data_IF_841779223033
#
_entry.id   IF_841779223033
#
_cell.length_a   1.000
_cell.length_b   1.000
_cell.length_c   1.000
_cell.angle_alpha   90.00
_cell.angle_beta   90.00
_cell.angle_gamma   90.00
#
_symmetry.space_group_name_H-M   'P 1'
#
loop_
_entity.id
_entity.type
_entity.pdbx_description
1 polymer ?
#
# COMPACT_ATOMS: atom_id res chain seq x y z
N UNK A 1 -2.73 -15.14 -8.33
CA UNK A 1 -2.03 -14.44 -7.17
C UNK A 1 -2.27 -15.20 -6.14
N UNK A 2 -1.08 -15.74 -5.75
CA UNK A 2 -1.73 -16.14 -4.27
C UNK A 2 -2.01 -15.29 -3.25
N UNK A 3 -2.85 -15.53 -2.11
CA UNK A 3 -3.56 -14.82 -1.29
C UNK A 3 -3.91 -15.20 -0.19
N UNK A 4 -2.77 -14.92 1.10
CA UNK A 4 -3.26 -15.66 2.53
C UNK A 4 -3.42 -14.21 3.29
N UNK A 5 -4.77 -14.58 4.57
CA UNK A 5 -4.82 -14.05 5.32
C UNK A 5 -5.51 -14.22 6.59
N UNK A 6 -4.46 -13.47 7.39
CA UNK A 6 -4.95 -14.02 8.66
C UNK A 6 -4.61 -13.33 9.83
N UNK A 7 -5.05 -13.58 11.01
CA UNK A 7 -5.59 -12.94 11.96
C UNK A 7 -6.79 -12.28 12.04
N UNK A 8 -7.71 -12.01 10.71
CA UNK A 8 -9.34 -12.15 11.09
C UNK A 8 -10.01 -13.16 11.98
N UNK A 9 -10.62 -12.77 12.53
CA UNK A 9 -11.47 -14.13 13.24
C UNK A 9 -12.98 -13.98 12.70
N UNK A 10 -13.09 -13.20 11.77
CA UNK A 10 -14.55 -12.85 10.80
C UNK A 10 -14.32 -13.24 9.47
N UNK A 11 -14.66 -14.33 9.16
CA UNK A 11 -14.92 -15.26 7.60
C UNK A 11 -15.04 -14.54 6.55
N UNK A 12 -16.44 -13.45 6.99
CA UNK A 12 -16.88 -12.90 5.66
C UNK A 12 -15.71 -11.80 5.77
N UNK A 13 -14.89 -10.79 6.31
CA UNK A 13 -13.71 -10.07 6.41
C UNK A 13 -12.58 -10.96 5.94
N UNK A 14 -12.35 -11.83 5.57
CA UNK A 14 -11.48 -12.57 5.35
C UNK A 14 -11.68 -13.01 4.01
N UNK A 15 -13.01 -13.26 3.59
CA UNK A 15 -13.43 -13.49 1.86
C UNK A 15 -13.30 -11.96 0.88
N UNK A 16 -13.77 -11.08 1.74
CA UNK A 16 -13.63 -10.09 1.11
C UNK A 16 -12.26 -9.12 1.16
N UNK A 17 -11.31 -9.20 1.65
CA UNK A 17 -9.95 -9.04 1.90
C UNK A 17 -8.97 -9.85 0.71
N UNK A 18 -9.19 -11.28 0.41
CA UNK A 18 -8.69 -11.56 -0.08
C UNK A 18 -9.84 -11.83 -2.01
N UNK A 19 -10.98 -11.27 -1.98
CA UNK A 19 -11.29 -10.52 -2.99
C UNK A 19 -11.20 -9.27 -3.51
N UNK A 20 -10.84 -8.47 -2.48
CA UNK A 20 -10.01 -7.08 -3.02
C UNK A 20 -8.59 -6.76 -3.34
N UNK A 21 -8.02 -7.65 -2.69
CA UNK A 21 -6.27 -7.95 -3.16
C UNK A 21 -6.43 -7.95 -4.46
N UNK A 22 -7.34 -9.43 -4.97
CA UNK A 22 -6.95 -9.96 -6.32
C UNK A 22 -7.63 -8.45 -7.39
N UNK A 23 -8.98 -8.14 -6.96
CA UNK A 23 -9.32 -6.89 -7.66
C UNK A 23 -8.28 -5.95 -8.00
N UNK A 24 -7.61 -5.52 -6.75
CA UNK A 24 -6.99 -4.38 -6.60
C UNK A 24 -5.47 -4.89 -7.67
N UNK A 25 -4.85 -5.84 -7.41
CA UNK A 25 -3.92 -6.39 -8.10
C UNK A 25 -4.72 -5.88 -9.65
N UNK A 26 -5.72 -6.79 -10.18
CA UNK A 26 -5.97 -6.78 -12.03
C UNK A 26 -5.94 -5.16 -12.13
N UNK A 27 -6.52 -4.27 -11.00
CA UNK A 27 -6.50 -3.09 -11.53
C UNK A 27 -5.26 -2.08 -11.93
N UNK A 28 -4.36 -2.50 -10.85
CA UNK A 28 -2.74 -1.77 -10.61
C UNK A 28 -1.52 -2.89 -12.21
N UNK A 29 -1.71 -3.59 -12.23
CA UNK A 29 -0.70 -4.61 -12.51
C UNK A 29 -1.47 -5.32 -13.74
N UNK A 30 -0.22 -5.71 -14.89
CA UNK A 30 -0.45 -6.30 -16.20
C UNK A 30 -0.33 -7.62 -15.26
N UNK A 31 -1.17 -8.64 -16.26
CA UNK A 31 -1.28 -10.38 -15.94
C UNK A 31 0.04 -10.84 -15.21
N UNK A 32 0.83 -10.70 -16.25
CA UNK A 32 2.36 -11.51 -16.17
C UNK A 32 3.10 -10.87 -14.74
N UNK A 33 2.29 -10.01 -14.30
CA UNK A 33 3.24 -9.58 -13.18
C UNK A 33 2.23 -10.06 -11.55
N UNK A 34 1.20 -9.64 -11.78
CA UNK A 34 0.35 -9.77 -10.74
C UNK A 34 -0.33 -11.41 -10.72
N UNK A 35 -0.18 -12.41 -11.65
CA UNK A 35 -0.67 -13.53 -11.47
C UNK A 35 0.55 -14.26 -10.90
N UNK A 36 1.66 -13.80 -10.54
CA UNK A 36 2.96 -14.32 -10.07
C UNK A 36 3.10 -13.73 -8.58
N UNK A 37 2.01 -12.94 -8.09
CA UNK A 37 2.45 -12.51 -6.75
C UNK A 37 1.95 -13.33 -5.90
N UNK A 38 2.68 -13.21 -4.81
CA UNK A 38 2.22 -14.21 -3.24
C UNK A 38 2.30 -12.96 -2.30
N UNK A 39 0.88 -12.28 -1.77
CA UNK A 39 0.43 -11.96 -0.68
C UNK A 39 -0.05 -11.79 0.47
N UNK A 40 0.31 -12.15 1.67
CA UNK A 40 0.30 -12.25 2.76
C UNK A 40 -0.64 -11.10 3.67
N UNK A 41 -1.64 -11.00 4.00
CA UNK A 41 -1.95 -10.30 4.98
C UNK A 41 -1.99 -10.64 6.57
N UNK A 42 -2.02 -9.47 7.43
CA UNK A 42 -1.73 -10.06 8.67
C UNK A 42 -2.62 -8.88 9.33
N UNK A 43 -3.40 -9.09 9.45
CA UNK A 43 -4.25 -8.50 11.08
C UNK A 43 -4.17 -8.67 11.94
N UNK A 44 -3.59 -7.71 12.93
CA UNK A 44 -3.16 -7.26 14.09
C UNK A 44 -3.68 -6.17 14.86
N UNK A 45 -3.83 -6.19 16.40
CA UNK A 45 -4.01 -5.40 17.13
C UNK A 45 -2.48 -4.32 16.95
N UNK A 46 -3.39 -2.84 17.25
CA UNK A 46 -2.29 -1.63 17.08
C UNK A 46 -1.47 -2.10 18.96
N UNK A 47 -0.05 -2.59 18.37
CA UNK A 47 1.05 -2.38 19.69
C UNK A 47 1.18 -0.93 19.47
N UNK A 48 1.80 -0.32 20.76
CA UNK A 48 2.16 0.92 21.10
C UNK A 48 3.56 0.87 20.81
N UNK A 49 4.21 0.12 19.39
CA UNK A 49 5.21 0.19 18.99
C UNK A 49 5.03 0.01 17.42
N UNK A 50 3.75 0.53 16.76
CA UNK A 50 3.22 0.22 15.67
C UNK A 50 2.42 2.20 15.67
N UNK A 51 3.19 2.48 14.55
CA UNK A 51 2.42 4.12 14.90
C UNK A 51 1.55 4.45 13.58
N UNK A 52 1.71 3.09 11.93
CA UNK A 52 1.18 3.25 11.14
C UNK A 52 -0.14 2.42 11.25
N UNK A 53 -1.61 2.97 10.15
CA UNK A 53 -2.57 1.86 10.22
C UNK A 53 -2.41 0.75 9.19
N UNK A 54 -1.47 0.71 8.47
CA UNK A 54 -1.04 -0.28 7.66
C UNK A 54 0.58 0.02 7.39
N UNK A 55 0.82 -1.54 6.49
CA UNK A 55 1.88 -1.27 6.41
C UNK A 55 2.34 -2.31 4.90
N UNK A 56 3.10 -2.33 3.96
CA UNK A 56 3.69 -2.97 3.15
C UNK A 56 5.03 -3.59 3.10
N UNK A 57 5.54 -4.80 3.34
CA UNK A 57 7.04 -4.87 2.88
C UNK A 57 7.25 -5.78 2.16
N UNK A 58 8.27 -6.59 0.87
CA UNK A 58 8.68 -7.33 0.31
C UNK A 58 8.99 -8.98 1.43
N UNK A 59 9.28 -9.27 1.10
CA UNK A 59 9.87 -10.69 1.70
C UNK A 59 11.20 -11.08 1.58
N UNK A 60 11.91 -11.13 2.10
CA UNK A 60 13.50 -11.33 2.06
C UNK A 60 13.92 -12.50 1.03
N UNK A 61 12.99 -13.33 1.17
CA UNK A 61 12.87 -14.53 0.19
C UNK A 61 12.97 -13.64 -1.68
N UNK A 62 12.19 -12.87 -1.55
CA UNK A 62 11.92 -12.45 -3.02
C UNK A 62 12.29 -10.84 -2.93
N UNK A 63 13.61 -10.29 -2.78
CA UNK A 63 14.25 -8.77 -2.64
C UNK A 63 13.97 -8.04 -4.17
N UNK A 64 14.55 -7.05 -4.04
CA UNK A 64 14.08 -5.95 -5.42
C UNK A 64 15.40 -6.77 -6.08
N UNK A 65 15.10 -6.26 -7.55
CA UNK A 65 14.74 -5.06 -7.75
C UNK A 65 13.44 -5.59 -8.15
N UNK A 66 12.77 -6.92 -8.29
CA UNK A 66 11.69 -7.41 -8.61
C UNK A 66 10.67 -7.96 -7.90
N UNK A 67 10.37 -7.25 -6.44
CA UNK A 67 9.56 -8.79 -5.81
C UNK A 67 8.50 -9.24 -6.13
N UNK A 68 8.40 -10.81 -5.64
CA UNK A 68 6.77 -11.36 -6.18
C UNK A 68 6.40 -11.72 -4.63
N UNK A 69 6.63 -11.83 -3.73
CA UNK A 69 6.39 -11.92 -2.50
C UNK A 69 6.21 -10.87 -1.04
N UNK A 70 5.04 -10.32 -0.57
CA UNK A 70 4.86 -8.85 -0.03
C UNK A 70 4.05 -9.54 1.34
N UNK A 71 4.69 -9.04 2.27
CA UNK A 71 3.65 -9.26 3.64
C UNK A 71 2.97 -7.62 4.02
N UNK A 72 1.55 -7.59 3.89
CA UNK A 72 0.95 -7.28 4.58
C UNK A 72 0.20 -6.78 5.47
N UNK A 73 0.67 -5.62 6.56
CA UNK A 73 0.44 -5.59 7.95
C UNK A 73 -1.16 -4.78 8.21
N UNK A 74 -2.30 -4.71 8.71
CA UNK A 74 -3.45 -3.88 8.68
C UNK A 74 -3.81 -3.74 9.90
N UNK A 75 -4.13 -2.93 10.48
CA UNK A 75 -4.01 -2.46 11.96
C UNK A 75 -5.52 -2.77 12.45
N UNK A 76 -5.81 -3.47 13.28
CA UNK A 76 -7.01 -3.88 13.77
C UNK A 76 -7.70 -2.74 15.17
N UNK A 77 -8.42 -2.01 14.63
CA UNK A 77 -9.20 -0.76 15.89
C UNK A 77 -10.32 -1.61 16.28
N UNK A 78 -10.92 -1.20 17.05
CA UNK A 78 -12.11 -1.61 17.79
C UNK A 78 -12.98 -1.25 17.29
N UNK A 79 -12.95 -0.12 16.65
CA UNK A 79 -14.48 0.35 15.74
C UNK A 79 -14.32 0.44 14.35
N UNK A 80 -12.93 -0.30 13.67
CA UNK A 80 -12.83 0.01 12.51
C UNK A 80 -13.84 -0.53 11.63
N UNK A 81 -14.44 0.03 10.62
CA UNK A 81 -15.43 -0.81 9.25
C UNK A 81 -14.68 -1.30 8.50
N UNK A 82 -15.50 -2.29 7.58
CA UNK A 82 -14.81 -2.71 6.67
C UNK A 82 -14.08 -2.21 5.64
N UNK A 83 -14.44 -1.02 5.78
CA UNK A 83 -14.42 -0.11 4.48
C UNK A 83 -13.07 0.35 4.69
N UNK A 84 -12.29 0.87 6.11
CA UNK A 84 -11.23 1.14 6.69
C UNK A 84 -10.03 0.28 6.03
N UNK A 85 -10.67 -1.02 6.75
CA UNK A 85 -9.39 -2.03 5.99
C UNK A 85 -8.93 -2.32 4.25
N UNK A 86 -10.60 -1.73 3.75
CA UNK A 86 -10.29 -1.77 2.62
C UNK A 86 -9.90 -0.85 1.73
N UNK A 87 -9.72 0.67 2.19
CA UNK A 87 -8.83 1.13 2.55
C UNK A 87 -7.67 1.65 2.31
N UNK A 88 -6.96 0.78 3.77
CA UNK A 88 -5.95 0.54 3.91
C UNK A 88 -5.24 -0.23 3.14
N UNK A 89 -6.09 -0.94 2.45
CA UNK A 89 -5.31 -2.46 1.76
C UNK A 89 -4.80 -2.26 0.38
N UNK A 90 -6.11 -1.16 0.22
CA UNK A 90 -5.84 0.08 -1.35
C UNK A 90 -4.64 0.50 -1.32
N UNK A 91 -4.42 1.31 -0.25
CA UNK A 91 -3.03 2.37 -0.28
C UNK A 91 -1.62 0.95 -0.48
N UNK A 92 -1.75 0.19 0.77
CA UNK A 92 -0.79 -0.92 0.62
C UNK A 92 -0.68 -1.52 -0.94
N UNK A 93 -2.10 -1.73 -1.55
CA UNK A 93 -1.75 -2.58 -2.98
C UNK A 93 -1.05 -2.19 -3.71
N UNK A 94 -1.07 -0.40 -3.69
CA UNK A 94 -0.01 0.55 -3.98
C UNK A 94 1.25 0.29 -4.17
N UNK A 95 1.79 0.18 -3.00
CA UNK A 95 3.15 0.66 -2.69
C UNK A 95 3.26 -1.55 -3.63
N UNK A 96 2.55 -2.67 -3.37
CA UNK A 96 2.95 -3.48 -3.80
C UNK A 96 3.31 -3.59 -5.27
N UNK A 97 2.32 -2.72 -6.67
CA UNK A 97 2.42 -2.30 -7.26
C UNK A 97 3.88 -1.74 -7.93
N UNK A 98 3.96 -0.61 -7.24
CA UNK A 98 5.40 -0.06 -7.04
C UNK A 98 6.55 -0.71 -6.69
N UNK A 99 6.40 -1.57 -5.83
CA UNK A 99 7.70 -2.46 -5.67
C UNK A 99 8.11 -3.56 -6.78
N UNK A 100 6.80 -4.36 -7.03
CA UNK A 100 6.38 -5.26 -8.40
C UNK A 100 6.95 -4.68 -9.61
N UNK A 101 7.02 -3.72 -10.21
CA UNK A 101 6.97 -2.35 -11.27
C UNK A 101 8.44 -2.31 -10.68
N UNK A 102 9.45 -2.66 -9.84
CA UNK A 102 10.58 -1.73 -9.63
C UNK A 102 10.25 -0.10 -9.94
N UNK A 103 8.61 0.40 -9.69
CA UNK A 103 9.00 1.78 -9.44
C UNK A 103 9.27 2.66 -8.40
N UNK A 104 9.68 1.76 -7.19
CA UNK A 104 9.57 2.04 -5.88
C UNK A 104 11.07 1.01 -5.45
N UNK A 105 12.44 1.61 -5.50
CA UNK A 105 13.33 0.48 -4.94
C UNK A 105 13.81 0.91 -3.73
N UNK A 106 13.67 0.72 -2.89
CA UNK A 106 14.76 0.46 -1.64
C UNK A 106 15.81 0.11 -1.34
N UNK A 107 17.17 0.98 -1.76
CA UNK A 107 17.82 0.38 -1.23
C UNK A 107 18.38 0.43 0.12
N UNK A 108 18.28 -1.02 1.24
CA UNK A 108 18.73 -0.68 2.38
C UNK A 108 20.20 -1.14 2.39
N UNK A 109 20.68 -0.11 2.24
CA UNK A 109 21.93 -0.03 2.69
C UNK A 109 22.59 1.50 3.97
N UNK A 110 23.15 1.58 4.14
CA UNK A 110 23.52 2.81 5.28
C UNK A 110 23.38 4.39 4.69
N UNK A 111 23.15 4.43 4.22
CA UNK A 111 22.24 5.68 3.10
C UNK A 111 20.88 5.82 2.90
N UNK A 112 20.15 4.76 3.58
CA UNK A 112 18.88 4.34 3.67
C UNK A 112 18.28 5.52 1.88
N UNK A 113 18.95 4.96 0.80
CA UNK A 113 18.30 5.93 -0.52
C UNK A 113 16.87 4.65 -0.57
N UNK A 114 15.93 5.92 -1.19
CA UNK A 114 14.77 5.55 -1.82
C UNK A 114 15.01 6.03 -3.46
N UNK A 115 14.89 5.18 -4.10
CA UNK A 115 14.93 5.37 -5.71
C UNK A 115 13.44 5.31 -6.59
N UNK A 116 12.70 6.09 -6.88
CA UNK A 116 11.75 6.31 -7.58
C UNK A 116 12.06 6.40 -8.91
N UNK A 117 10.97 5.45 -9.64
CA UNK A 117 11.52 5.41 -11.09
C UNK A 117 12.63 6.15 -11.46
N UNK A 118 13.76 5.57 -11.02
CA UNK A 118 15.47 5.43 -11.28
C UNK A 118 15.80 6.70 -10.54
N UNK A 119 14.95 7.82 -10.15
CA UNK A 119 15.98 9.07 -9.62
C UNK A 119 15.67 8.61 -7.74
N UNK A 120 16.76 9.19 -7.52
CA UNK A 120 17.79 8.94 -6.31
C UNK A 120 16.55 10.83 -5.30
N UNK A 121 15.64 10.33 -4.96
CA UNK A 121 15.18 11.19 -4.10
C UNK A 121 16.11 11.63 -2.65
N UNK A 122 16.72 11.05 -2.19
CA UNK A 122 17.86 11.30 -0.99
C UNK A 122 18.71 12.26 -1.30
N UNK A 123 19.42 12.40 -2.27
CA UNK A 123 20.60 13.40 -2.76
C UNK A 123 20.41 14.58 -1.80
N UNK A 124 21.90 14.79 -1.00
CA UNK A 124 21.10 15.91 -0.26
C UNK A 124 21.84 17.32 -0.83
N UNK A 125 20.82 18.41 -0.47
CA UNK A 125 20.56 19.35 -0.91
C UNK A 125 22.14 20.05 -1.49
N UNK A 126 23.03 19.63 -1.24
CA UNK A 126 24.21 20.39 -2.16
C UNK A 126 24.41 20.32 -3.14
N UNK A 127 23.89 19.17 -3.77
CA UNK A 127 24.00 19.05 -5.17
C UNK A 127 22.59 19.77 -5.83
N UNK A 128 21.72 20.28 -5.27
CA UNK A 128 20.65 20.79 -6.15
C UNK A 128 20.53 22.04 -5.14
N UNK A 129 21.03 23.17 -6.77
CA UNK A 129 21.01 24.15 -5.85
C UNK A 129 19.95 25.14 -5.03
N UNK A 130 19.96 25.62 -4.10
CA UNK A 130 18.97 26.31 -3.55
C UNK A 130 17.38 26.91 -4.18
N UNK A 131 16.82 26.92 -4.94
CA UNK A 131 16.20 27.50 -5.60
C UNK A 131 14.85 26.28 -6.15
N UNK A 132 15.52 24.91 -5.92
CA UNK A 132 14.40 24.06 -6.41
C UNK A 132 13.76 23.83 -5.17
N UNK A 133 12.62 24.20 -5.24
CA UNK A 133 11.56 23.99 -3.66
C UNK A 133 11.21 22.59 -3.62
N UNK A 134 10.99 21.59 -4.58
CA UNK A 134 11.29 20.16 -4.70
C UNK A 134 12.00 19.62 -3.95
N UNK A 135 13.16 19.97 -3.75
CA UNK A 135 14.39 18.88 -3.21
C UNK A 135 14.30 19.42 -1.41
N UNK A 136 13.57 20.35 -0.83
CA UNK A 136 13.62 20.95 0.33
C UNK A 136 12.55 19.92 0.94
N UNK A 137 11.09 19.07 0.15
CA UNK A 137 10.26 18.83 0.43
C UNK A 137 10.24 17.10 1.16
N UNK A 138 11.44 16.93 0.27
CA UNK A 138 11.88 15.41 0.62
C UNK A 138 13.10 14.68 1.73
N UNK A 139 13.83 15.93 1.82
CA UNK A 139 14.64 15.61 2.86
C UNK A 139 14.50 16.05 3.99
N UNK A 140 13.37 16.83 4.76
CA UNK A 140 13.01 16.79 6.56
C UNK A 140 12.43 15.74 7.05
N UNK A 141 13.44 14.87 7.79
CA UNK A 141 12.75 14.15 8.25
C UNK A 141 10.94 14.72 9.36
N UNK A 142 10.46 15.07 8.83
CA UNK A 142 9.09 15.42 10.15
C UNK A 142 8.37 14.71 8.85
N UNK A 143 7.07 14.60 9.66
CA UNK A 143 5.53 13.52 9.26
C UNK A 143 4.93 14.06 8.08
N UNK A 144 5.04 15.66 8.18
CA UNK A 144 4.62 16.58 6.79
C UNK A 144 5.49 16.20 5.61
N UNK A 145 6.86 15.81 5.24
CA UNK A 145 7.16 15.62 4.62
C UNK A 145 7.13 14.32 3.50
N UNK A 146 6.46 13.15 4.85
CA UNK A 146 5.83 11.67 3.85
C UNK A 146 5.33 11.83 3.13
N UNK A 147 4.21 12.59 3.36
CA UNK A 147 2.85 12.78 2.60
C UNK A 147 3.36 13.55 1.07
N UNK A 148 4.48 14.10 1.04
CA UNK A 148 5.09 14.60 -0.22
C UNK A 148 5.71 13.76 -0.95
N UNK A 149 6.50 12.50 -0.16
CA UNK A 149 7.03 11.52 -1.39
C UNK A 149 5.98 11.12 -2.39
N UNK A 150 6.87 11.11 -3.99
CA UNK A 150 5.67 10.42 -4.88
C UNK A 150 4.94 9.23 -5.03
N UNK A 151 5.53 8.46 -4.37
CA UNK A 151 5.17 7.49 -4.04
C UNK A 151 3.58 7.26 -3.05
N UNK A 152 3.93 8.31 -2.05
CA UNK A 152 2.98 8.29 -1.43
C UNK A 152 1.64 9.46 -1.91
N UNK A 153 2.14 9.83 -2.98
CA UNK A 153 0.96 11.09 -3.74
C UNK A 153 0.29 9.98 -4.50
N UNK A 154 0.99 9.10 -4.98
CA UNK A 154 0.46 8.03 -5.78
C UNK A 154 -0.34 7.23 -5.14
N UNK A 155 0.02 6.47 -3.85
CA UNK A 155 -0.32 5.65 -3.32
C UNK A 155 -1.94 6.51 -2.64
N UNK A 156 -1.79 7.19 -1.89
CA UNK A 156 -3.03 8.22 -1.67
C UNK A 156 -4.15 8.66 -3.33
N UNK A 157 -3.48 9.12 -4.13
CA UNK A 157 -4.43 9.24 -5.51
C UNK A 157 -5.16 8.27 -5.75
N UNK A 158 -4.55 7.06 -6.06
CA UNK A 158 -5.58 5.97 -6.31
C UNK A 158 -6.52 5.09 -5.56
N UNK A 159 -6.25 4.78 -4.12
CA UNK A 159 -6.51 4.10 -3.43
C UNK A 159 -8.01 4.70 -3.46
N UNK A 160 -8.51 5.91 -3.59
CA UNK A 160 -9.81 6.54 -3.59
C UNK A 160 -10.22 5.85 -4.75
N UNK A 161 -9.85 5.98 -5.72
CA UNK A 161 -10.00 5.36 -7.46
C UNK A 161 -10.77 3.57 -7.09
N UNK A 162 -9.88 3.25 -6.43
CA UNK A 162 -9.72 1.79 -6.33
C UNK A 162 -10.96 1.25 -5.23
N UNK A 163 -11.23 1.97 -4.21
CA UNK A 163 -12.34 1.69 -3.02
C UNK A 163 -13.73 1.80 -4.20
N UNK A 164 -13.65 3.24 -4.65
CA UNK A 164 -15.08 3.05 -5.64
C UNK A 164 -14.84 2.50 -6.46
N UNK A 165 -14.05 1.71 -7.38
CA UNK A 165 -14.46 1.01 -8.33
C UNK A 165 -14.85 -0.53 -7.77
N UNK A 166 -14.23 -0.46 -6.47
CA UNK A 166 -14.04 -2.25 -5.73
C UNK A 166 -15.84 -2.25 -5.43
N UNK A 167 -16.18 -1.13 -5.07
CA UNK A 167 -17.70 -0.61 -4.14
C UNK A 167 -18.23 -1.43 -5.38
N UNK A 168 -18.30 -0.31 -6.33
CA UNK A 168 -19.23 -0.49 -7.85
C UNK A 168 -19.62 -1.24 -8.16
N UNK A 169 -18.21 -2.21 -8.09
CA UNK A 169 -18.17 -4.12 -8.54
C UNK A 169 -19.00 -4.84 -7.98
N UNK A 170 -18.90 -4.89 -6.66
CA UNK A 170 -19.50 -5.61 -5.47
C UNK A 170 -20.36 -5.17 -4.85
N UNK A 171 -21.07 -3.92 -5.17
CA UNK A 171 -22.21 -3.26 -4.05
C UNK A 171 -23.09 -4.29 -3.87
N UNK A 172 -23.39 -5.69 -4.41
CA UNK A 172 -24.44 -5.85 -4.10
C UNK A 172 -24.57 -7.34 -3.33
N UNK A 173 -23.35 -7.54 -3.44
CA UNK A 173 -22.67 -8.71 -2.81
C UNK A 173 -21.69 -8.27 -1.50
N UNK A 174 -21.49 -7.34 -1.12
CA UNK A 174 -20.81 -6.30 0.30
C UNK A 174 -21.64 -6.59 1.27
N UNK A 175 -21.15 -7.00 2.32
CA UNK A 175 -22.13 -7.38 3.49
C UNK A 175 -22.75 -5.96 4.25
N UNK A 176 -22.68 -4.71 3.93
CA UNK A 176 -22.65 -3.54 4.24
C UNK A 176 -23.56 -2.74 2.98
N UNK A 177 -23.75 -3.23 2.06
CA UNK A 177 -23.59 -2.14 0.74
C UNK A 177 -25.59 -1.71 0.66
N UNK A 178 -25.62 -2.27 1.69
CA UNK A 178 -26.88 -1.62 1.97
C UNK A 178 -27.77 0.23 1.64
N UNK A 179 -26.65 0.78 3.04
CA UNK A 179 -26.66 1.93 2.89
C UNK A 179 -25.76 2.90 2.32
N UNK A 180 -26.08 3.57 1.05
CA UNK A 180 -24.94 4.52 0.59
C UNK A 180 -24.65 5.52 0.67
N UNK A 181 -25.20 5.38 2.01
CA UNK A 181 -24.56 6.64 3.36
C UNK A 181 -22.84 6.51 3.70
N UNK A 182 -22.59 5.76 3.51
CA UNK A 182 -21.17 5.16 4.41
C UNK A 182 -19.98 5.26 3.67
N UNK A 183 -20.08 5.48 2.72
CA UNK A 183 -18.91 5.97 1.55
C UNK A 183 -18.37 7.69 0.91
N UNK A 184 -18.93 8.32 1.77
CA UNK A 184 -19.11 9.63 1.55
C UNK A 184 -17.69 9.95 2.84
#
# INVERSE_FOLDING_TARGET
VFITVRGAKDRELTKWLKTATQFYAEQLMPPKIYENLSIYIKIQHNTKDFETKADCMWDDISPPPYPDTFNIRLVKEPKKRYQDHFKSLAHEMVHVKQYALNELDGVYGENNTHLWKGIDFNIPSKIYPKKDRLSRVFIDKDEKDYYFQPWEIEAYGLEVGLIHYFVERYSKDLPYGRNQGDWD
#
